data_IF_208751331365
#
_entry.id   IF_208751331365
#
_cell.length_a   1.000
_cell.length_b   1.000
_cell.length_c   1.000
_cell.angle_alpha   90.00
_cell.angle_beta   90.00
_cell.angle_gamma   90.00
#
_symmetry.space_group_name_H-M   'P 1'
#
loop_
_entity.id
_entity.type
_entity.pdbx_description
1 polymer ?
#
# COMPACT_ATOMS: atom_id res chain seq x y z
N UNK A 1 -17.30 -17.97 1.32
CA UNK A 1 -17.95 -16.79 2.30
C UNK A 1 -18.60 -15.74 2.05
N UNK A 2 -18.37 -15.33 0.54
CA UNK A 2 -18.13 -13.95 -0.16
C UNK A 2 -19.60 -12.81 -0.51
N UNK A 3 -20.52 -13.77 -0.91
CA UNK A 3 -21.44 -12.57 -1.26
C UNK A 3 -22.61 -12.84 -0.31
N UNK A 4 -22.98 -13.23 1.03
CA UNK A 4 -23.72 -13.18 1.97
C UNK A 4 -24.55 -11.79 1.50
N UNK A 5 -24.20 -10.51 1.42
CA UNK A 5 -25.08 -9.53 1.43
C UNK A 5 -25.66 -9.01 0.36
N UNK A 6 -25.66 -9.73 -0.95
CA UNK A 6 -25.93 -9.66 -2.23
C UNK A 6 -27.53 -10.67 -1.94
N UNK A 7 -27.72 -11.52 -0.93
CA UNK A 7 -28.57 -12.50 -0.61
C UNK A 7 -28.93 -12.38 0.84
N UNK A 8 -28.73 -10.82 1.62
CA UNK A 8 -29.90 -10.80 2.85
C UNK A 8 -29.50 -11.60 3.83
N UNK A 9 -28.64 -11.98 4.19
CA UNK A 9 -27.79 -13.33 4.83
C UNK A 9 -27.00 -11.86 6.21
N UNK A 10 -27.19 -12.06 7.34
CA UNK A 10 -26.20 -11.53 8.14
C UNK A 10 -24.84 -11.82 8.00
N UNK A 11 -23.73 -10.98 7.91
CA UNK A 11 -22.43 -11.18 7.95
C UNK A 11 -22.02 -12.02 8.83
N UNK A 12 -21.01 -12.68 8.81
CA UNK A 12 -20.12 -13.23 9.96
C UNK A 12 -19.37 -12.11 10.41
N UNK A 13 -18.41 -12.63 11.33
CA UNK A 13 -17.29 -11.64 11.79
C UNK A 13 -16.18 -11.25 10.17
N UNK A 14 -15.76 -12.12 9.85
CA UNK A 14 -14.90 -12.33 8.46
C UNK A 14 -15.46 -11.67 7.35
N UNK A 15 -16.73 -11.97 7.24
CA UNK A 15 -17.49 -11.04 5.81
C UNK A 15 -17.71 -9.84 5.97
N UNK A 16 -17.53 -9.39 7.45
CA UNK A 16 -17.95 -7.87 7.77
C UNK A 16 -16.60 -7.25 7.47
N UNK A 17 -15.13 -7.89 7.71
CA UNK A 17 -14.00 -7.60 7.68
C UNK A 17 -13.87 -7.60 6.14
N UNK A 18 -14.03 -8.78 5.48
CA UNK A 18 -14.04 -8.38 3.82
C UNK A 18 -14.72 -7.19 3.39
N UNK A 19 -15.50 -6.64 3.56
CA UNK A 19 -15.99 -5.35 3.18
C UNK A 19 -15.55 -4.35 3.42
N UNK A 20 -15.15 -4.80 5.25
CA UNK A 20 -14.13 -3.03 5.11
C UNK A 20 -12.91 -2.85 4.23
N UNK A 21 -12.29 -4.12 4.10
CA UNK A 21 -11.26 -4.17 3.18
C UNK A 21 -11.45 -3.57 2.02
N UNK A 22 -12.67 -3.79 1.22
CA UNK A 22 -12.95 -3.45 -0.13
C UNK A 22 -13.67 -1.76 0.41
N UNK A 23 -13.85 -1.38 1.56
CA UNK A 23 -14.44 0.02 1.86
C UNK A 23 -13.20 1.03 1.80
N UNK A 24 -12.23 0.39 2.09
CA UNK A 24 -10.99 0.77 1.82
C UNK A 24 -10.23 1.66 1.11
N UNK A 25 -10.62 0.55 -0.23
CA UNK A 25 -10.15 1.09 -1.28
C UNK A 25 -10.87 2.73 -2.02
N UNK A 26 -12.10 2.93 -1.40
CA UNK A 26 -12.90 4.06 -1.99
C UNK A 26 -11.92 5.14 -1.83
N UNK A 27 -11.71 5.42 -0.86
CA UNK A 27 -10.98 7.04 -0.97
C UNK A 27 -9.85 7.72 -1.87
N UNK A 28 -9.08 5.88 -2.72
CA UNK A 28 -7.58 6.30 -2.84
C UNK A 28 -8.61 5.92 -4.41
N UNK A 29 -9.33 5.09 -4.53
CA UNK A 29 -9.87 5.53 -5.91
C UNK A 29 -10.70 6.65 -6.40
N UNK A 30 -11.36 7.18 -5.37
CA UNK A 30 -12.28 8.82 -5.93
C UNK A 30 -11.05 9.60 -6.25
N UNK A 31 -9.90 9.60 -5.12
CA UNK A 31 -8.73 10.72 -5.35
C UNK A 31 -7.94 10.71 -6.77
N UNK A 32 -7.82 8.80 -7.36
CA UNK A 32 -7.00 8.39 -8.16
C UNK A 32 -7.77 8.56 -9.54
N UNK A 33 -9.28 8.65 -9.58
CA UNK A 33 -9.90 9.37 -10.46
C UNK A 33 -10.09 10.78 -10.63
N UNK A 34 -10.35 11.57 -9.96
CA UNK A 34 -10.35 12.91 -9.22
C UNK A 34 -8.89 13.63 -9.90
N UNK A 35 -7.86 12.98 -9.34
CA UNK A 35 -6.38 13.99 -9.80
C UNK A 35 -5.93 13.34 -10.69
N UNK A 36 -6.30 11.97 -11.52
CA UNK A 36 -5.57 11.64 -12.76
C UNK A 36 -4.79 12.00 -13.50
N UNK A 37 -5.02 13.50 -13.99
CA UNK A 37 -3.90 14.40 -14.47
C UNK A 37 -3.16 15.26 -14.10
N UNK A 38 -3.22 15.52 -12.52
CA UNK A 38 -2.04 16.18 -12.11
C UNK A 38 -1.35 15.17 -11.68
N UNK A 39 -1.13 13.88 -11.06
CA UNK A 39 -0.74 12.69 -10.36
C UNK A 39 1.06 12.69 -11.51
N UNK A 40 0.79 13.02 -12.96
CA UNK A 40 1.65 13.13 -13.62
C UNK A 40 3.09 14.28 -13.30
N UNK A 41 2.05 15.48 -13.00
CA UNK A 41 3.16 16.36 -12.76
C UNK A 41 3.50 16.33 -11.49
N UNK A 42 3.25 15.10 -10.83
CA UNK A 42 4.24 14.62 -9.55
C UNK A 42 4.98 13.65 -9.43
N UNK A 43 5.84 13.16 -10.81
CA UNK A 43 6.59 12.15 -10.65
C UNK A 43 8.03 12.75 -10.86
N UNK A 44 8.33 13.84 -10.23
CA UNK A 44 9.78 14.58 -10.45
C UNK A 44 10.78 13.41 -9.31
N UNK A 45 11.87 12.91 -9.63
CA UNK A 45 12.90 12.05 -9.04
C UNK A 45 13.31 12.60 -7.88
N UNK A 46 13.57 13.82 -7.49
CA UNK A 46 13.61 14.22 -6.64
C UNK A 46 12.57 14.46 -5.09
N UNK A 47 11.28 14.30 -5.37
CA UNK A 47 10.38 14.33 -4.53
C UNK A 47 9.48 13.11 -4.35
N UNK A 48 9.89 12.43 -5.28
CA UNK A 48 9.91 10.50 -4.95
C UNK A 48 10.56 10.43 -3.75
N UNK A 49 12.31 10.89 -3.66
CA UNK A 49 12.91 10.64 -2.90
C UNK A 49 13.10 11.55 -1.45
N UNK A 50 11.98 12.76 -1.57
CA UNK A 50 12.02 13.80 -0.60
C UNK A 50 10.85 12.93 0.07
N UNK A 51 9.45 11.89 -0.64
CA UNK A 51 8.66 11.49 -0.14
C UNK A 51 8.93 9.84 0.46
N UNK A 52 9.73 9.87 -0.14
CA UNK A 52 10.61 8.35 0.80
C UNK A 52 10.77 8.65 2.27
N UNK A 53 11.65 9.61 2.14
CA UNK A 53 11.80 9.92 3.56
C UNK A 53 11.11 10.00 4.84
N UNK A 54 10.13 11.27 4.03
CA UNK A 54 9.15 12.12 4.69
C UNK A 54 8.22 11.04 5.39
N UNK A 55 7.56 10.13 4.53
CA UNK A 55 6.63 8.75 5.11
C UNK A 55 7.51 7.68 5.50
N UNK A 56 8.85 7.52 5.58
CA UNK A 56 10.24 6.58 6.35
C UNK A 56 9.78 7.50 7.94
N UNK A 57 10.01 8.60 7.82
CA UNK A 57 10.08 9.32 8.76
C UNK A 57 8.91 9.34 9.75
N UNK A 58 7.52 9.72 9.25
CA UNK A 58 6.57 9.45 9.91
C UNK A 58 5.69 7.79 10.08
N UNK A 59 6.50 6.85 9.04
CA UNK A 59 6.38 5.69 9.94
C UNK A 59 6.67 5.20 11.24
N UNK A 60 8.53 5.44 11.53
CA UNK A 60 8.94 6.18 12.85
C UNK A 60 8.41 6.42 13.51
N UNK A 61 8.07 7.60 13.83
CA UNK A 61 7.04 7.82 14.93
C UNK A 61 6.15 7.05 14.65
N UNK A 62 5.18 7.09 14.44
CA UNK A 62 3.71 5.83 14.50
C UNK A 62 4.29 4.64 15.05
N UNK A 63 4.90 3.92 14.72
CA UNK A 63 5.74 2.70 14.94
C UNK A 63 6.17 2.82 16.62
N UNK A 64 6.54 3.62 17.17
CA UNK A 64 6.67 3.98 18.38
C UNK A 64 5.49 4.11 19.38
N UNK A 65 4.27 4.49 18.90
CA UNK A 65 3.04 4.70 19.47
C UNK A 65 2.39 2.89 20.40
N UNK A 66 1.89 3.44 21.66
CA UNK A 66 1.54 1.85 22.54
C UNK A 66 0.49 1.10 21.37
N UNK A 67 0.67 0.24 21.14
CA UNK A 67 -0.49 -1.02 20.55
C UNK A 67 -1.36 -1.09 21.62
N UNK A 68 -3.16 -1.15 20.93
CA UNK A 68 -3.59 -0.74 21.46
C UNK A 68 -5.00 -1.21 20.90
N UNK A 69 -4.66 -2.16 19.88
CA UNK A 69 -6.17 -2.70 18.69
C UNK A 69 -5.88 -4.17 18.22
N UNK A 70 -6.09 -5.06 18.07
CA UNK A 70 -5.95 -6.23 17.77
C UNK A 70 -6.52 -6.42 16.37
N UNK A 71 -7.01 -7.68 15.61
CA UNK A 71 -7.31 -7.28 14.21
C UNK A 71 -8.50 -7.53 14.36
N UNK A 72 -9.66 -7.98 15.43
CA UNK A 72 -10.86 -7.94 15.80
C UNK A 72 -11.70 -6.51 15.74
N UNK A 73 -10.55 -5.57 16.39
CA UNK A 73 -11.07 -4.06 16.63
C UNK A 73 -11.34 -3.50 15.48
N UNK A 74 -11.07 -3.86 14.45
CA UNK A 74 -11.03 -3.52 12.97
C UNK A 74 -12.65 -3.17 12.52
N UNK A 75 -12.95 -2.14 12.87
CA UNK A 75 -14.04 -1.55 11.91
C UNK A 75 -13.82 -0.55 10.73
N UNK A 76 -14.84 0.00 9.71
CA UNK A 76 -15.20 0.63 9.10
C UNK A 76 -14.37 1.88 9.05
N UNK A 77 -14.84 2.68 9.96
CA UNK A 77 -13.96 4.25 10.26
C UNK A 77 -12.69 3.64 10.22
N UNK A 78 -11.69 2.91 10.59
CA UNK A 78 -10.42 2.32 10.50
C UNK A 78 -9.96 2.00 9.54
N UNK A 79 -10.83 1.23 8.45
CA UNK A 79 -10.70 0.90 6.93
C UNK A 79 -10.59 2.21 6.36
N UNK A 80 -11.47 3.41 6.49
CA UNK A 80 -11.86 4.55 5.68
C UNK A 80 -10.50 5.70 5.88
N UNK A 81 -10.09 5.72 7.15
CA UNK A 81 -8.96 6.35 7.40
C UNK A 81 -7.63 5.90 7.26
N UNK A 82 -7.64 4.59 6.85
CA UNK A 82 -6.40 3.75 6.30
C UNK A 82 -6.74 3.92 4.35
N UNK A 83 -7.87 3.72 3.69
CA UNK A 83 -7.93 4.27 2.46
C UNK A 83 -7.43 5.64 2.39
N UNK A 84 -7.83 7.02 3.27
CA UNK A 84 -7.24 7.72 3.00
C UNK A 84 -5.81 7.67 2.87
N UNK A 85 -4.70 7.06 4.03
CA UNK A 85 -3.50 6.85 3.33
C UNK A 85 -3.12 6.02 2.71
N UNK A 86 -4.10 5.54 1.33
CA UNK A 86 -3.84 4.78 -0.01
C UNK A 86 -3.97 5.69 -0.72
N UNK A 87 -5.11 6.61 -0.60
CA UNK A 87 -5.18 8.28 -1.50
C UNK A 87 -4.01 8.75 -1.54
N UNK A 88 -3.05 8.82 0.06
CA UNK A 88 -2.20 9.60 -0.10
C UNK A 88 -0.79 9.18 -1.11
N UNK A 89 -0.24 8.26 -1.11
CA UNK A 89 0.01 7.06 -1.82
C UNK A 89 -0.11 7.07 -3.19
N UNK A 90 -1.11 8.01 -4.12
CA UNK A 90 -0.94 8.50 -5.27
C UNK A 90 0.06 9.27 -5.75
N UNK A 91 0.65 10.41 -4.63
CA UNK A 91 1.78 10.75 -4.77
C UNK A 91 3.33 9.57 -5.00
N UNK A 92 4.00 9.84 -5.93
CA UNK A 92 5.13 8.91 -6.54
C UNK A 92 6.13 9.20 -5.14
N UNK A 93 6.84 8.05 -4.94
CA UNK A 93 7.38 8.11 -3.43
C UNK A 93 6.70 7.86 -2.43
N UNK A 94 5.70 7.98 -2.27
CA UNK A 94 4.95 7.62 -1.17
C UNK A 94 4.32 5.88 -1.27
N UNK A 95 5.32 5.35 -0.14
CA UNK A 95 4.71 3.84 -0.51
C UNK A 95 3.64 3.73 0.40
N UNK A 96 2.33 2.89 -0.35
CA UNK A 96 1.11 3.02 0.16
C UNK A 96 1.51 2.13 0.68
N UNK A 97 1.79 0.57 1.18
CA UNK A 97 1.93 -0.13 2.13
C UNK A 97 2.25 0.60 3.69
N UNK A 98 3.70 1.96 3.69
CA UNK A 98 4.07 2.11 4.32
C UNK A 98 2.82 3.98 5.08
N UNK A 99 2.18 4.08 3.69
CA UNK A 99 1.66 5.05 4.20
C UNK A 99 0.20 4.63 5.26
N UNK A 100 -0.69 3.90 4.75
CA UNK A 100 -1.30 2.92 5.23
C UNK A 100 -1.13 1.74 6.34
N UNK A 101 0.31 1.49 6.61
CA UNK A 101 0.72 1.03 8.05
C UNK A 101 0.99 2.27 8.70
N UNK A 102 1.40 3.60 8.39
CA UNK A 102 1.72 4.69 9.04
C UNK A 102 0.43 5.07 9.93
N UNK A 103 -0.55 4.91 8.82
CA UNK A 103 -2.00 5.17 9.58
C UNK A 103 -2.89 4.35 10.71
N UNK A 104 -2.68 2.89 10.37
CA UNK A 104 -2.66 1.60 11.11
C UNK A 104 -1.99 1.81 12.44
N UNK A 105 -1.08 2.82 12.26
CA UNK A 105 -0.16 2.22 13.78
C UNK A 105 -0.23 3.61 14.63
N UNK A 106 -0.67 4.53 14.12
CA UNK A 106 -1.10 5.76 14.71
C UNK A 106 -2.54 5.57 15.16
N UNK A 107 -4.08 4.73 14.68
CA UNK A 107 -4.82 4.37 15.02
C UNK A 107 -4.53 3.34 15.87
N UNK A 108 -3.55 2.65 16.39
CA UNK A 108 -2.99 2.13 17.70
C UNK A 108 -2.79 0.42 17.66
N UNK A 109 -3.35 -0.12 15.98
CA UNK A 109 -3.31 -1.42 16.05
C UNK A 109 -1.85 -2.13 16.14
N UNK A 110 -1.65 -3.04 16.75
CA UNK A 110 -0.41 -3.87 16.21
C UNK A 110 0.12 -4.21 15.52
N UNK A 111 1.69 -4.42 15.53
CA UNK A 111 2.30 -4.79 13.94
C UNK A 111 2.18 -5.60 12.96
N UNK A 112 1.49 -7.16 13.69
CA UNK A 112 0.75 -7.92 13.43
C UNK A 112 -0.09 -7.82 12.36
N UNK A 113 -1.19 -7.08 13.56
CA UNK A 113 -2.25 -6.88 13.15
C UNK A 113 -2.43 -5.65 11.62
N UNK A 114 -1.58 -4.70 12.06
CA UNK A 114 -1.33 -3.77 10.78
C UNK A 114 -0.70 -4.21 9.55
N UNK A 115 0.27 -4.90 9.85
CA UNK A 115 0.83 -5.33 8.43
C UNK A 115 -0.29 -6.27 7.47
N UNK A 116 -0.96 -7.42 8.16
CA UNK A 116 -1.87 -7.90 8.07
C UNK A 116 -3.03 -7.30 6.96
N UNK A 117 -3.55 -6.20 8.24
CA UNK A 117 -4.83 -5.09 7.27
C UNK A 117 -4.70 -4.43 6.13
N UNK A 118 -3.00 -4.18 5.99
CA UNK A 118 -2.24 -3.17 5.04
C UNK A 118 -2.22 -4.29 4.03
N UNK A 119 -2.02 -5.91 4.06
CA UNK A 119 -1.43 -6.63 2.97
C UNK A 119 -2.79 -7.07 2.39
N UNK A 120 -3.98 -7.21 3.36
CA UNK A 120 -5.50 -7.89 2.47
C UNK A 120 -5.99 -6.59 1.94
N UNK A 121 -5.63 -5.30 2.09
CA UNK A 121 -6.17 -4.09 1.61
C UNK A 121 -5.71 -3.65 0.42
N UNK A 122 -4.26 -4.24 0.07
CA UNK A 122 -3.84 -3.78 -1.55
C UNK A 122 -4.47 -4.79 -2.24
N UNK A 123 -5.13 -5.93 -1.80
CA UNK A 123 -6.06 -7.02 -3.14
C UNK A 123 -7.03 -6.05 -3.93
N UNK A 124 -7.73 -5.66 -2.83
CA UNK A 124 -8.82 -4.53 -3.76
C UNK A 124 -8.37 -3.33 -4.70
N UNK A 125 -7.70 -2.71 -3.65
CA UNK A 125 -6.86 -1.58 -4.35
C UNK A 125 -6.28 -1.81 -5.80
N UNK A 126 -5.11 -2.80 -5.37
CA UNK A 126 -4.06 -2.86 -6.82
C UNK A 126 -5.03 -4.03 -7.57
N UNK A 127 -6.31 -5.01 -7.39
CA UNK A 127 -7.02 -5.48 -8.26
C UNK A 127 -7.89 -4.42 -9.16
N UNK A 128 -8.30 -3.49 -8.69
CA UNK A 128 -9.48 -2.04 -9.23
C UNK A 128 -7.71 -1.39 -9.99
N UNK A 129 -6.76 -0.91 -9.38
CA UNK A 129 -6.05 -0.49 -10.48
C UNK A 129 -5.76 -1.45 -11.82
N UNK A 130 -5.67 -2.51 -12.08
CA UNK A 130 -4.94 -3.28 -12.37
C UNK A 130 -6.02 -3.41 -13.65
N UNK A 131 -7.06 -3.67 -13.73
CA UNK A 131 -8.47 -3.64 -14.18
C UNK A 131 -8.29 -2.61 -14.80
N UNK A 132 -7.96 -1.61 -13.95
CA UNK A 132 -8.23 0.22 -14.55
C UNK A 132 -7.02 0.08 -16.14
N UNK A 133 -6.09 -0.18 -15.75
CA UNK A 133 -4.93 0.05 -16.41
C UNK A 133 -4.90 -0.89 -17.71
N UNK A 134 -5.64 -2.24 -17.65
CA UNK A 134 -5.53 -3.02 -18.59
C UNK A 134 -6.97 -2.52 -19.44
N UNK A 135 -7.51 -2.18 -18.96
CA UNK A 135 -8.77 -1.37 -20.05
C UNK A 135 -8.21 -0.78 -20.69
N UNK A 136 -7.47 0.43 -20.59
CA UNK A 136 -6.44 1.48 -21.41
C UNK A 136 -5.07 0.93 -22.17
N UNK A 137 -5.02 -0.40 -22.04
CA UNK A 137 -3.67 -0.86 -22.43
C UNK A 137 -3.88 -1.32 -23.82
N UNK A 138 -2.73 -0.85 -24.82
CA UNK A 138 -2.62 -1.43 -26.16
C UNK A 138 -1.13 -2.60 -26.28
N UNK A 139 -1.45 -3.58 -25.70
CA UNK A 139 -0.31 -4.53 -26.26
C UNK A 139 0.48 -4.93 -26.66
N UNK A 140 1.52 -4.19 -27.89
CA UNK A 140 1.96 -5.35 -28.73
C UNK A 140 2.32 -6.33 -29.16
N UNK A 141 1.73 -7.16 -29.72
CA UNK A 141 1.67 -8.62 -30.40
C UNK A 141 2.65 -9.40 -30.37
N UNK A 142 4.00 -8.75 -30.28
CA UNK A 142 5.27 -9.30 -30.24
C UNK A 142 5.63 -9.35 -28.41
N UNK A 143 4.82 -8.47 -27.74
CA UNK A 143 5.29 -8.08 -26.28
C UNK A 143 4.55 -8.83 -25.34
N UNK A 144 3.31 -9.42 -25.89
CA UNK A 144 2.69 -10.68 -24.82
C UNK A 144 3.87 -11.81 -24.27
N UNK A 145 4.64 -12.10 -24.75
CA UNK A 145 6.00 -13.52 -24.26
C UNK A 145 6.27 -12.74 -22.68
N UNK A 146 6.98 -11.68 -23.31
CA UNK A 146 7.58 -10.71 -22.47
C UNK A 146 6.67 -10.49 -21.04
N UNK A 147 5.56 -10.22 -21.39
CA UNK A 147 4.79 -9.36 -20.72
C UNK A 147 4.10 -10.30 -19.38
N UNK A 148 4.07 -12.30 -20.08
CA UNK A 148 3.57 -13.23 -19.43
C UNK A 148 4.26 -13.37 -18.41
N UNK A 149 5.90 -13.52 -18.86
CA UNK A 149 7.29 -13.86 -17.94
C UNK A 149 6.87 -13.05 -16.84
N UNK A 150 7.18 -11.55 -17.28
CA UNK A 150 7.41 -10.62 -16.26
C UNK A 150 5.91 -10.39 -14.98
N UNK A 151 5.00 -10.96 -15.74
CA UNK A 151 3.46 -11.10 -14.36
C UNK A 151 3.88 -12.37 -13.77
N UNK A 152 4.30 -13.29 -14.14
CA UNK A 152 4.60 -14.66 -13.31
C UNK A 152 5.93 -14.27 -12.47
N UNK A 153 7.15 -13.67 -12.78
CA UNK A 153 8.04 -13.47 -11.84
C UNK A 153 8.14 -12.58 -11.31
N UNK A 154 6.68 -11.66 -10.96
CA UNK A 154 6.42 -10.28 -10.20
C UNK A 154 5.59 -11.28 -9.28
N UNK A 155 4.50 -12.13 -10.13
CA UNK A 155 3.87 -13.23 -9.24
C UNK A 155 4.75 -14.19 -7.58
N UNK A 156 5.77 -14.44 -8.28
CA UNK A 156 6.69 -15.56 -7.68
C UNK A 156 7.09 -14.60 -6.64
N UNK A 157 8.08 -13.32 -6.83
CA UNK A 157 9.20 -12.35 -6.21
C UNK A 157 8.25 -11.82 -5.14
N UNK A 158 6.94 -11.27 -5.87
CA UNK A 158 5.84 -10.70 -4.93
C UNK A 158 5.25 -11.61 -3.61
N UNK A 159 5.18 -12.79 -3.79
CA UNK A 159 4.93 -13.53 -3.08
C UNK A 159 5.79 -14.02 -1.79
N UNK A 160 6.65 -14.41 -1.72
CA UNK A 160 8.26 -14.68 -1.35
C UNK A 160 8.90 -13.46 -0.73
N UNK A 161 8.09 -11.86 -1.12
CA UNK A 161 8.70 -10.94 -0.33
C UNK A 161 7.42 -10.54 0.91
N UNK A 162 6.14 -11.01 0.32
CA UNK A 162 4.92 -10.97 0.96
C UNK A 162 5.21 -11.82 2.66
N UNK A 163 5.62 -13.19 1.97
CA UNK A 163 6.11 -14.55 3.45
C UNK A 163 7.05 -13.44 4.30
N UNK A 164 7.96 -12.98 3.64
CA UNK A 164 9.34 -12.75 4.32
C UNK A 164 8.80 -11.24 4.72
N UNK A 165 8.18 -10.44 4.78
CA UNK A 165 7.58 -9.34 5.58
C UNK A 165 6.66 -9.76 6.71
N UNK A 166 5.76 -10.13 6.31
CA UNK A 166 4.99 -11.11 7.67
C UNK A 166 5.91 -11.12 8.55
N UNK A 167 7.18 -12.60 8.00
CA UNK A 167 8.05 -12.93 9.41
C UNK A 167 8.55 -12.13 10.15
N UNK A 168 9.31 -10.77 9.06
CA UNK A 168 9.93 -10.19 9.77
C UNK A 168 9.36 -9.36 10.82
N UNK A 169 8.08 -8.83 10.33
CA UNK A 169 7.31 -7.98 11.39
C UNK A 169 6.47 -8.46 12.91
N UNK A 170 6.58 -10.11 12.39
CA UNK A 170 5.91 -10.66 13.38
C UNK A 170 6.84 -11.00 14.59
N UNK A 171 8.47 -10.12 14.84
CA UNK A 171 9.01 -10.53 16.32
C UNK A 171 9.92 -8.96 15.56
N UNK A 172 9.67 -7.97 15.16
CA UNK A 172 10.42 -6.88 15.26
C UNK A 172 9.91 -5.66 14.67
N UNK A 173 10.21 -4.00 15.12
CA UNK A 173 9.87 -2.82 14.51
C UNK A 173 9.79 -2.98 13.16
N UNK A 174 9.15 -1.99 12.63
CA UNK A 174 9.37 -1.32 11.09
C UNK A 174 10.75 -0.71 10.85
N UNK A 175 11.26 -0.23 12.06
CA UNK A 175 12.66 0.74 12.15
C UNK A 175 13.71 -0.43 10.58
N UNK A 176 13.82 -0.97 10.18
CA UNK A 176 14.66 -1.77 8.81
C UNK A 176 14.10 -1.30 7.29
N UNK A 177 12.48 -1.19 7.41
CA UNK A 177 11.82 -0.44 6.40
C UNK A 177 12.08 1.01 6.50
N UNK A 178 12.22 1.73 7.72
CA UNK A 178 12.25 3.16 7.58
C UNK A 178 13.71 3.36 7.27
N UNK A 179 14.44 2.25 7.71
CA UNK A 179 15.67 3.04 7.74
C UNK A 179 16.17 2.80 6.03
N UNK A 180 15.81 1.63 5.45
CA UNK A 180 15.75 1.39 3.93
C UNK A 180 15.38 2.63 3.09
N UNK A 181 14.29 3.10 3.67
CA UNK A 181 13.83 4.08 2.90
C UNK A 181 14.52 5.64 2.97
N UNK A 182 14.78 5.93 4.59
CA UNK A 182 16.04 7.24 4.19
C UNK A 182 16.95 7.05 3.77
N UNK A 183 17.80 5.45 3.54
CA UNK A 183 18.94 5.32 3.21
C UNK A 183 18.71 5.50 1.65
N UNK A 184 17.75 5.17 1.04
CA UNK A 184 17.32 4.64 -0.79
C UNK A 184 16.88 6.85 -1.08
N UNK A 185 16.39 7.12 -0.72
CA UNK A 185 16.15 8.74 -0.63
C UNK A 185 17.27 9.36 -0.53
N UNK A 186 17.98 9.64 0.43
CA UNK A 186 19.07 10.27 0.54
C UNK A 186 20.24 10.24 -0.06
N UNK A 187 20.21 8.58 -0.80
CA UNK A 187 20.97 8.03 -1.94
C UNK A 187 20.70 8.61 -3.48
N UNK A 188 19.70 8.62 -3.56
CA UNK A 188 18.74 9.39 -4.56
C UNK A 188 18.93 10.88 -4.77
N UNK A 189 18.96 11.56 -3.79
CA UNK A 189 19.05 12.92 -3.69
C UNK A 189 20.56 13.36 -4.40
N UNK A 190 21.48 12.63 -3.37
CA UNK A 190 23.11 12.77 -3.74
C UNK A 190 23.63 12.16 -5.32
N UNK A 191 22.81 11.81 -5.83
CA UNK A 191 23.28 11.36 -7.08
C UNK A 191 22.57 12.48 -8.02
N UNK A 192 20.99 12.90 -7.58
CA UNK A 192 20.55 13.90 -8.40
C UNK A 192 21.44 15.32 -8.27
N UNK A 193 22.25 15.06 -7.09
CA UNK A 193 23.17 16.51 -7.42
C UNK A 193 25.00 16.40 -7.78
N UNK A 194 25.33 14.93 -8.17
CA UNK A 194 26.66 14.87 -8.54
C UNK A 194 26.40 14.80 -9.77
N UNK A 195 25.32 14.89 -10.83
CA UNK A 195 24.92 15.16 -12.16
C UNK A 195 25.18 13.50 -13.00
N UNK A 196 25.74 12.51 -12.05
CA UNK A 196 25.33 11.34 -12.68
C UNK A 196 24.19 10.85 -13.26
N UNK A 197 24.13 11.22 -14.39
CA UNK A 197 22.86 10.70 -14.66
C UNK A 197 23.11 9.82 -16.41
#
# INVERSE_FOLDING_TARGET
AGFGPLRGRPLGTDGKVAWFLVASAVPAGIAGVVLKDQIADFDRIWMIAAMLIVFGLLLLVADRLPERKELEAFRLRDALAMGVGQALALQPGVSRSGATLTVSRFLGYERDAAARLVFLMSLPIIAGAGVFALADASIPSDFWPPFLWGMVASALTGYVAVWGTLKLVRSHTFAPFVVYRIVVGVAVLLILTTGWR
#
